data_IF_800203206722
#
_entry.id   IF_800203206722
#
_cell.length_a   1.000
_cell.length_b   1.000
_cell.length_c   1.000
_cell.angle_alpha   90.00
_cell.angle_beta   90.00
_cell.angle_gamma   90.00
#
_symmetry.space_group_name_H-M   'P 1'
#
loop_
_entity.id
_entity.type
_entity.pdbx_description
1 polymer ?
#
# COMPACT_ATOMS: atom_id res chain seq x y z
N UNK A 1 9.43 -13.28 3.87
CA UNK A 1 11.00 -13.00 4.45
C UNK A 1 10.63 -11.30 5.33
N UNK A 2 11.34 -10.98 6.32
CA UNK A 2 11.36 -9.92 6.79
C UNK A 2 11.05 -8.92 6.33
N UNK A 3 10.14 -8.12 6.20
CA UNK A 3 10.21 -6.20 5.43
C UNK A 3 10.87 -5.34 6.51
N UNK A 4 11.83 -4.43 5.44
CA UNK A 4 12.54 -3.63 6.27
C UNK A 4 12.25 -2.56 6.68
N UNK A 5 12.80 -2.13 8.19
CA UNK A 5 11.81 -1.48 8.92
C UNK A 5 11.66 0.06 7.87
N UNK A 6 10.51 0.58 8.36
CA UNK A 6 9.59 1.41 7.55
C UNK A 6 9.78 0.78 6.75
N UNK A 7 9.42 0.18 5.85
CA UNK A 7 8.70 -0.01 4.10
C UNK A 7 7.44 -1.22 4.89
N UNK A 8 7.06 -1.08 6.18
CA UNK A 8 5.78 -1.52 6.54
C UNK A 8 4.17 -1.41 5.79
N UNK A 9 3.66 -2.19 5.44
CA UNK A 9 2.35 -1.68 4.87
C UNK A 9 1.50 -0.59 6.12
N UNK A 10 0.39 0.31 5.47
CA UNK A 10 -0.18 1.22 6.18
C UNK A 10 -1.63 1.19 6.10
N UNK A 11 -2.28 1.28 7.03
CA UNK A 11 -3.55 1.28 7.44
C UNK A 11 -4.67 2.10 7.87
N UNK A 12 -5.44 2.59 7.58
CA UNK A 12 -6.50 3.83 8.31
C UNK A 12 -7.79 3.31 8.20
N UNK A 13 -8.76 3.24 9.10
CA UNK A 13 -9.84 3.14 8.81
C UNK A 13 -10.64 4.68 9.54
N UNK A 14 -11.18 5.22 9.23
CA UNK A 14 -12.19 6.23 8.79
C UNK A 14 -13.29 6.62 8.55
N UNK A 15 -13.80 7.75 7.47
CA UNK A 15 -14.88 7.59 6.82
C UNK A 15 -15.15 6.97 5.96
N UNK A 16 -16.48 7.49 4.66
CA UNK A 16 -16.72 6.46 4.00
C UNK A 16 -16.25 6.95 2.40
N UNK A 17 -15.39 7.85 2.37
CA UNK A 17 -14.50 7.98 0.78
C UNK A 17 -13.07 7.23 1.66
N UNK A 18 -12.80 6.63 0.62
CA UNK A 18 -11.60 5.38 0.54
C UNK A 18 -10.27 5.87 -0.57
N UNK A 19 -9.38 5.91 -0.09
CA UNK A 19 -8.08 6.36 -0.63
C UNK A 19 -7.02 5.37 -0.34
N UNK A 20 -6.36 4.76 -1.66
CA UNK A 20 -5.80 3.61 -2.59
C UNK A 20 -4.53 4.38 -2.92
N UNK A 21 -3.55 4.12 -1.58
CA UNK A 21 -1.78 4.52 -2.33
C UNK A 21 -0.96 3.57 -2.49
N UNK A 22 -0.44 3.93 -4.00
CA UNK A 22 0.70 2.71 -4.52
C UNK A 22 1.80 3.52 -4.92
N UNK A 23 2.77 2.90 -4.02
CA UNK A 23 4.15 3.40 -4.24
C UNK A 23 4.51 2.80 -5.51
N UNK A 24 5.77 3.60 -5.93
CA UNK A 24 6.43 3.65 -7.30
C UNK A 24 7.48 1.89 -7.33
N UNK A 25 8.02 1.58 -8.53
CA UNK A 25 9.32 0.45 -8.69
C UNK A 25 10.00 1.30 -7.94
N UNK A 26 10.85 -0.30 -7.26
CA UNK A 26 11.69 0.13 -6.38
C UNK A 26 11.45 0.65 -5.12
N UNK A 27 10.49 1.33 -4.71
CA UNK A 27 10.03 1.90 -3.88
C UNK A 27 9.33 0.85 -2.34
N UNK A 28 8.83 1.89 -1.58
CA UNK A 28 8.34 0.94 -0.09
C UNK A 28 7.48 2.08 0.05
N UNK A 29 6.29 1.95 0.92
CA UNK A 29 5.09 2.84 1.54
C UNK A 29 5.81 3.70 2.17
N UNK A 30 7.29 3.69 2.59
CA UNK A 30 7.91 4.71 3.12
C UNK A 30 7.79 6.19 2.29
N UNK A 31 7.57 6.31 0.63
CA UNK A 31 7.71 7.40 0.20
C UNK A 31 6.33 7.90 0.04
N UNK A 32 5.34 7.18 0.68
CA UNK A 32 4.04 7.95 0.59
C UNK A 32 3.34 8.01 1.96
N UNK A 33 4.39 7.78 2.98
CA UNK A 33 3.68 7.37 4.37
C UNK A 33 2.96 9.08 4.61
N UNK A 34 3.91 10.06 4.19
CA UNK A 34 3.50 11.30 4.96
C UNK A 34 2.23 11.88 4.38
N UNK A 35 1.80 11.07 2.99
CA UNK A 35 0.79 11.77 2.53
C UNK A 35 -0.67 10.69 3.16
N UNK A 36 -0.42 9.39 3.47
CA UNK A 36 -1.24 8.57 3.71
C UNK A 36 -1.87 8.56 5.25
N UNK A 37 -0.95 9.58 6.35
CA UNK A 37 -0.92 10.17 7.60
C UNK A 37 -1.82 11.33 7.42
N UNK A 38 -1.14 12.10 6.57
CA UNK A 38 -2.27 13.49 6.41
C UNK A 38 -3.33 13.23 6.01
N UNK A 39 -4.16 12.19 4.66
CA UNK A 39 -5.00 11.77 4.41
C UNK A 39 -6.52 11.49 5.86
N UNK A 40 -5.39 10.31 6.49
CA UNK A 40 -5.84 9.35 7.68
C UNK A 40 -6.43 10.46 8.72
N UNK A 41 -5.30 11.62 8.72
CA UNK A 41 -5.82 12.71 9.81
C UNK A 41 -6.94 13.35 9.79
N UNK A 42 -7.45 13.28 8.71
CA UNK A 42 -8.70 14.12 7.89
C UNK A 42 -9.99 13.25 8.03
N UNK A 43 -9.83 12.48 8.43
CA UNK A 43 -10.72 10.51 8.69
C UNK A 43 -11.05 9.98 7.54
N UNK A 44 -10.02 10.17 6.63
CA UNK A 44 -10.02 9.50 5.66
C UNK A 44 -9.91 8.04 5.69
N UNK A 45 -10.67 7.16 4.84
CA UNK A 45 -10.25 5.39 4.59
C UNK A 45 -9.22 5.62 4.10
N UNK A 46 -7.71 4.51 4.73
CA UNK A 46 -6.64 5.05 3.62
C UNK A 46 -5.85 3.49 3.83
N UNK A 47 -5.85 3.01 2.94
CA UNK A 47 -5.11 1.64 2.10
C UNK A 47 -3.82 1.93 1.55
N UNK A 48 -2.58 1.72 2.23
CA UNK A 48 -0.98 1.41 1.23
C UNK A 48 -0.17 0.38 1.33
N UNK A 49 -0.48 -0.39 0.55
CA UNK A 49 -0.20 -1.81 0.88
C UNK A 49 1.45 -1.65 0.21
N UNK A 50 1.88 -2.77 0.79
CA UNK A 50 3.62 -3.30 0.25
C UNK A 50 3.17 -4.10 -1.06
N UNK A 51 3.98 -3.36 -2.30
CA UNK A 51 3.77 -4.19 -3.69
C UNK A 51 5.04 -5.56 -3.09
N UNK A 52 4.20 -6.80 -3.50
CA UNK A 52 5.00 -7.98 -3.76
C UNK A 52 6.52 -7.58 -4.41
N UNK A 53 7.00 -8.61 -3.22
CA UNK A 53 8.70 -8.47 -3.87
C UNK A 53 9.64 -6.81 -3.65
N UNK A 54 8.65 -5.86 -3.08
CA UNK A 54 9.58 -4.31 -2.67
C UNK A 54 9.48 -4.97 -0.94
N UNK A 55 10.32 -3.74 -0.45
CA UNK A 55 10.24 -2.82 1.13
C UNK A 55 11.77 -4.47 1.82
N UNK A 56 11.76 -5.32 1.32
CA UNK A 56 12.38 -6.93 1.29
C UNK A 56 14.11 -6.80 0.69
N UNK A 57 14.16 -7.53 0.08
CA UNK A 57 15.66 -7.65 -0.94
C UNK A 57 15.02 -7.97 -2.33
N UNK A 58 16.51 -7.24 -2.44
CA UNK A 58 16.13 -7.04 -4.50
C UNK A 58 16.23 -8.20 -5.00
N UNK A 59 16.45 -9.32 -4.25
CA UNK A 59 16.76 -10.60 -5.53
C UNK A 59 14.80 -11.15 -5.22
N UNK A 60 13.94 -10.82 -4.05
CA UNK A 60 12.65 -10.90 -4.22
C UNK A 60 11.95 -10.05 -5.16
N UNK A 61 12.54 -8.85 -5.59
CA UNK A 61 11.81 -8.31 -6.25
C UNK A 61 12.07 -8.31 -7.91
N UNK A 62 13.34 -9.71 -7.76
CA UNK A 62 13.85 -9.83 -9.06
C UNK A 62 13.07 -11.01 -10.38
N UNK A 63 12.10 -11.69 -9.35
CA UNK A 63 11.33 -13.06 -9.56
C UNK A 63 10.04 -12.42 -9.47
N UNK A 64 9.72 -11.34 -9.14
CA UNK A 64 8.34 -10.62 -8.95
C UNK A 64 7.21 -10.05 -10.07
N UNK A 65 6.84 -10.37 -10.89
CA UNK A 65 6.13 -9.38 -11.91
C UNK A 65 5.31 -8.55 -11.79
N UNK A 66 4.89 -7.42 -12.99
CA UNK A 66 3.91 -6.37 -12.96
C UNK A 66 2.76 -7.02 -12.29
N UNK A 67 1.96 -8.13 -12.91
CA UNK A 67 0.94 -9.22 -12.29
C UNK A 67 0.69 -9.17 -10.92
N UNK A 68 1.79 -9.45 -9.96
CA UNK A 68 1.66 -9.56 -8.73
C UNK A 68 1.38 -8.24 -7.87
N UNK A 69 2.13 -6.93 -8.52
CA UNK A 69 1.71 -5.84 -7.90
C UNK A 69 0.53 -5.15 -8.27
N UNK A 70 -0.39 -5.38 -9.37
CA UNK A 70 -1.38 -5.27 -10.22
C UNK A 70 -2.68 -6.05 -9.29
N UNK A 71 -2.19 -7.42 -8.86
CA UNK A 71 -3.19 -8.22 -7.90
C UNK A 71 -3.11 -7.98 -6.44
N UNK A 72 -1.86 -7.13 -6.01
CA UNK A 72 -1.77 -6.38 -4.92
C UNK A 72 -2.98 -5.25 -4.76
N UNK A 73 -2.62 -4.06 -5.33
CA UNK A 73 -3.49 -2.93 -5.77
C UNK A 73 -4.93 -3.07 -5.92
N UNK A 74 -5.22 -3.96 -7.04
CA UNK A 74 -6.89 -4.66 -6.96
C UNK A 74 -7.49 -5.68 -6.13
N UNK A 75 -6.73 -5.75 -5.26
CA UNK A 75 -7.26 -6.70 -4.27
C UNK A 75 -7.54 -5.53 -2.90
N UNK A 76 -6.83 -4.33 -2.50
CA UNK A 76 -6.47 -3.73 -2.27
C UNK A 76 -8.36 -2.54 -2.19
N UNK A 77 -8.35 -2.62 -3.44
CA UNK A 77 -9.14 -1.64 -3.95
C UNK A 77 -10.56 -2.36 -3.80
N UNK A 78 -10.39 -3.63 -3.79
CA UNK A 78 -11.86 -4.04 -3.66
C UNK A 78 -12.02 -4.37 -2.38
N UNK A 79 -11.29 -4.19 -1.49
CA UNK A 79 -11.16 -4.35 0.06
C UNK A 79 -11.82 -3.13 0.10
N UNK A 80 -11.72 -1.93 -0.01
CA UNK A 80 -11.93 -0.39 0.16
C UNK A 80 -12.97 -0.25 -0.36
N UNK A 81 -13.83 -0.84 -1.79
CA UNK A 81 -14.91 -0.40 -2.06
C UNK A 81 -15.89 -1.46 -1.55
N UNK A 82 -15.62 -2.40 -0.38
CA UNK A 82 -16.55 -3.14 0.51
C UNK A 82 -17.30 -2.45 1.61
N UNK A 83 -16.25 -1.34 1.68
CA UNK A 83 -16.32 -0.48 3.11
C UNK A 83 -16.34 0.81 3.10
N UNK A 84 -16.03 1.20 1.61
CA UNK A 84 -16.19 2.47 1.23
C UNK A 84 -17.01 3.40 0.62
N UNK A 85 -18.13 4.31 0.09
CA UNK A 85 -18.54 4.42 -0.46
C UNK A 85 -18.22 5.08 -2.29
#
# INVERSE_FOLDING_TARGET
MPVLPGAEPFRHEGGEVGVLLCHGFTGSPQSLRPWADFLAERGLTVSLPLLPGHGTRWEDMAVTGWQDWYAEVDRELRVLRERCD
#
